data_IF_927182704111
#
_entry.id   IF_927182704111
#
_cell.length_a   1.000
_cell.length_b   1.000
_cell.length_c   1.000
_cell.angle_alpha   90.00
_cell.angle_beta   90.00
_cell.angle_gamma   90.00
#
_symmetry.space_group_name_H-M   'P 1'
#
loop_
_entity.id
_entity.type
_entity.pdbx_description
1 polymer ?
#
# COMPACT_ATOMS: atom_id res chain seq x y z
N UNK A 1 30.91 53.20 11.97
CA UNK A 1 31.46 51.98 11.63
C UNK A 1 31.01 50.94 12.96
N UNK A 2 30.24 50.74 12.94
CA UNK A 2 29.55 48.98 12.30
C UNK A 2 28.23 48.50 12.34
N UNK A 3 27.86 48.19 11.01
CA UNK A 3 26.56 47.34 11.33
C UNK A 3 26.46 45.90 12.17
N UNK A 4 25.94 45.87 12.33
CA UNK A 4 25.43 44.36 12.32
C UNK A 4 23.58 44.40 13.12
N UNK A 5 22.73 43.66 11.66
CA UNK A 5 21.49 43.01 11.50
C UNK A 5 21.95 41.86 12.13
N UNK A 6 21.11 41.09 12.87
CA UNK A 6 21.47 39.88 12.99
C UNK A 6 19.67 39.32 13.31
N UNK A 7 19.12 39.48 12.14
CA UNK A 7 17.66 38.49 11.99
C UNK A 7 18.36 37.08 12.20
N UNK A 8 17.64 36.53 13.47
CA UNK A 8 17.16 35.66 13.70
C UNK A 8 16.53 34.59 12.92
N UNK A 9 17.20 33.84 11.62
CA UNK A 9 16.79 33.07 10.49
C UNK A 9 16.07 31.97 11.19
N UNK A 10 14.32 31.64 12.15
CA UNK A 10 13.99 30.57 12.05
C UNK A 10 13.83 29.50 10.78
N UNK A 11 14.41 28.71 10.66
CA UNK A 11 14.13 27.75 10.02
C UNK A 11 13.23 26.32 10.95
N UNK A 12 12.26 26.28 10.19
CA UNK A 12 11.47 25.33 11.03
C UNK A 12 12.19 23.94 10.86
N UNK A 13 13.23 23.49 11.40
CA UNK A 13 13.67 21.98 11.77
C UNK A 13 12.72 20.60 11.57
N UNK A 14 11.64 20.86 9.95
CA UNK A 14 10.85 19.81 9.87
C UNK A 14 11.12 18.87 8.82
N UNK A 15 12.50 18.24 8.96
CA UNK A 15 12.50 17.40 7.84
C UNK A 15 12.65 15.57 8.87
N UNK A 16 12.70 15.64 10.35
CA UNK A 16 12.76 14.34 11.21
C UNK A 16 11.16 13.53 11.19
N UNK A 17 9.75 13.23 10.67
CA UNK A 17 9.08 12.50 10.74
C UNK A 17 8.68 12.19 9.34
N UNK A 18 9.25 11.06 8.57
CA UNK A 18 8.80 10.43 7.60
C UNK A 18 8.51 9.27 7.43
N UNK A 19 7.69 9.07 8.40
CA UNK A 19 7.43 7.46 8.30
C UNK A 19 6.29 6.92 7.23
N UNK A 20 6.47 6.33 6.75
CA UNK A 20 5.47 6.01 5.32
C UNK A 20 4.10 6.07 5.69
N UNK A 21 3.20 6.91 5.46
CA UNK A 21 2.17 7.19 5.13
C UNK A 21 1.19 5.78 4.83
N UNK A 22 0.60 5.35 5.23
CA UNK A 22 -0.52 4.35 4.34
C UNK A 22 -1.70 5.32 3.40
N UNK A 23 -1.84 4.77 2.10
CA UNK A 23 -2.48 5.38 1.39
C UNK A 23 -3.95 4.50 0.98
N UNK A 24 -4.85 4.81 0.59
CA UNK A 24 -5.74 4.42 0.39
C UNK A 24 -6.41 4.21 -0.97
N UNK A 25 -6.20 3.40 -1.63
CA UNK A 25 -7.00 3.17 -3.06
C UNK A 25 -8.47 2.44 -3.32
N UNK A 26 -9.20 3.29 -4.04
CA UNK A 26 -10.28 2.23 -4.46
C UNK A 26 -10.47 1.81 -5.77
N UNK A 27 -10.74 0.75 -5.70
CA UNK A 27 -10.94 -0.01 -6.88
C UNK A 27 -12.06 -0.74 -7.37
N UNK A 28 -12.08 -1.03 -8.43
CA UNK A 28 -13.71 -1.25 -9.05
C UNK A 28 -12.98 -2.94 -9.93
N UNK A 29 -13.70 -3.95 -8.80
CA UNK A 29 -13.40 -5.55 -9.06
C UNK A 29 -14.28 -5.92 -10.79
N UNK A 30 -13.51 -6.11 -11.56
CA UNK A 30 -13.95 -6.07 -13.03
C UNK A 30 -13.77 -7.78 -12.88
N UNK A 31 -14.71 -8.41 -14.23
CA UNK A 31 -14.48 -9.85 -14.18
C UNK A 31 -13.12 -10.81 -13.97
N UNK A 32 -12.29 -10.17 -14.49
CA UNK A 32 -10.76 -10.59 -13.70
C UNK A 32 -10.04 -10.48 -13.24
N UNK A 33 -11.27 -9.72 -11.73
CA UNK A 33 -10.44 -9.18 -10.71
C UNK A 33 -10.11 -7.88 -10.42
N UNK A 34 -9.30 -7.83 -9.58
CA UNK A 34 -8.79 -6.52 -9.17
C UNK A 34 -6.96 -6.14 -10.22
N UNK A 35 -7.14 -7.01 -10.81
CA UNK A 35 -5.76 -6.57 -11.77
C UNK A 35 -4.12 -7.00 -11.38
N UNK A 36 -4.03 -7.50 -10.06
CA UNK A 36 -2.94 -7.59 -9.25
C UNK A 36 -2.90 -9.05 -8.52
N UNK A 37 -1.23 -9.42 -8.74
CA UNK A 37 -0.70 -10.73 -7.89
C UNK A 37 -0.42 -9.92 -6.26
N UNK A 38 -0.08 -11.33 -5.52
CA UNK A 38 0.43 -11.04 -4.28
C UNK A 38 1.05 -11.87 -3.99
N UNK A 39 2.27 -11.78 -2.63
CA UNK A 39 3.02 -12.80 -2.31
C UNK A 39 3.23 -12.43 -0.73
N UNK A 40 3.81 -13.37 0.12
CA UNK A 40 3.67 -13.41 1.02
C UNK A 40 3.04 -14.10 1.89
N UNK A 41 2.74 -13.51 3.59
CA UNK A 41 1.90 -14.21 4.22
C UNK A 41 2.32 -14.96 5.24
N UNK A 42 2.02 -15.51 6.29
CA UNK A 42 2.69 -15.72 7.63
C UNK A 42 2.72 -17.16 7.21
N UNK A 43 3.64 -17.76 7.73
CA UNK A 43 4.05 -18.61 7.03
C UNK A 43 4.32 -19.37 4.97
N UNK A 44 4.61 -18.52 5.05
CA UNK A 44 5.56 -18.30 3.60
C UNK A 44 6.51 -18.48 3.26
N UNK A 45 6.66 -19.46 1.64
CA UNK A 45 8.24 -20.72 1.81
C UNK A 45 9.24 -19.66 2.42
N UNK A 46 8.89 -18.04 2.31
CA UNK A 46 9.78 -17.32 2.70
C UNK A 46 9.66 -16.51 4.11
N UNK A 47 8.99 -17.21 4.94
CA UNK A 47 8.78 -17.52 6.41
C UNK A 47 7.72 -16.35 6.27
N UNK A 48 7.29 -15.64 7.71
CA UNK A 48 6.36 -15.03 7.82
C UNK A 48 6.42 -13.26 7.31
N UNK A 49 5.78 -13.16 6.41
CA UNK A 49 6.16 -11.68 5.38
C UNK A 49 5.00 -11.24 5.27
N UNK A 50 5.00 -10.11 5.40
CA UNK A 50 3.43 -9.03 4.75
C UNK A 50 2.78 -9.32 3.05
N UNK A 51 1.59 -9.16 3.08
CA UNK A 51 1.42 -9.22 1.71
C UNK A 51 2.19 -8.02 1.23
N UNK A 52 2.48 -8.47 0.17
CA UNK A 52 2.98 -7.59 -0.95
C UNK A 52 1.91 -7.71 -2.64
N UNK A 53 2.42 -6.71 -3.55
CA UNK A 53 2.24 -6.63 -4.20
C UNK A 53 3.22 -7.19 -5.43
N UNK A 54 3.51 -8.64 -5.76
CA UNK A 54 4.12 -8.96 -6.72
C UNK A 54 3.97 -8.19 -8.77
N UNK A 55 3.12 -8.36 -8.76
CA UNK A 55 2.97 -8.12 -10.22
C UNK A 55 1.09 -7.16 -10.54
N UNK A 56 1.21 -5.66 -10.93
CA UNK A 56 0.09 -5.48 -11.63
C UNK A 56 0.34 -5.61 -13.05
N UNK A 57 -1.06 -5.96 -13.25
CA UNK A 57 -1.39 -6.51 -14.44
C UNK A 57 -1.71 -5.84 -15.82
N UNK A 58 -1.45 -5.16 -16.64
CA UNK A 58 -1.85 -4.71 -17.74
C UNK A 58 -3.12 -4.55 -18.22
N UNK A 59 -3.66 -3.15 -18.27
CA UNK A 59 -4.96 -3.46 -18.22
C UNK A 59 -6.20 -4.05 -17.48
N UNK A 60 -5.85 -4.37 -15.97
CA UNK A 60 -6.69 -4.60 -15.26
C UNK A 60 -7.01 -3.25 -14.11
N UNK A 61 -7.58 -3.71 -13.12
CA UNK A 61 -8.39 -2.35 -12.56
C UNK A 61 -7.08 -1.49 -11.56
N UNK A 62 -6.25 -2.23 -10.76
CA UNK A 62 -4.89 -1.30 -10.39
C UNK A 62 -4.01 -1.10 -11.49
N UNK A 63 -3.82 -1.31 -12.89
CA UNK A 63 -3.36 -0.70 -13.74
C UNK A 63 -3.66 0.39 -14.39
N UNK A 64 -4.81 0.70 -14.35
CA UNK A 64 -6.20 1.90 -14.74
C UNK A 64 -6.04 2.59 -13.81
N UNK A 65 -5.98 2.21 -12.71
CA UNK A 65 -6.36 3.39 -11.46
C UNK A 65 -4.65 4.22 -11.40
N UNK A 66 -3.85 2.99 -11.77
CA UNK A 66 -2.30 3.89 -11.47
C UNK A 66 -1.39 4.01 -10.25
N UNK A 67 -2.43 4.05 -8.79
CA UNK A 67 -1.66 4.50 -8.02
C UNK A 67 -1.01 3.02 -7.47
N UNK A 68 -1.64 1.65 -7.45
CA UNK A 68 -1.38 0.74 -6.66
C UNK A 68 0.46 0.09 -7.51
N UNK A 69 0.95 -0.04 -7.01
CA UNK A 69 2.85 -0.64 -7.52
C UNK A 69 3.27 -2.02 -7.37
N UNK A 70 4.29 -2.06 -8.12
CA UNK A 70 5.27 -3.90 -7.30
C UNK A 70 5.65 -3.08 -5.77
N UNK A 71 6.15 -4.14 -5.45
CA UNK A 71 6.34 -3.76 -4.08
C UNK A 71 5.81 -3.03 -2.72
N UNK A 72 4.48 -2.53 -3.49
CA UNK A 72 3.38 -1.87 -2.32
C UNK A 72 2.56 -3.25 -1.08
N UNK A 73 2.50 -2.70 0.15
CA UNK A 73 2.44 -3.73 0.97
C UNK A 73 0.89 -3.14 1.16
N UNK A 74 -0.02 -4.63 0.85
CA UNK A 74 -1.64 -4.29 1.33
C UNK A 74 -1.67 -4.85 2.47
N UNK A 75 -1.90 -3.53 3.74
CA UNK A 75 -2.49 -3.98 4.86
C UNK A 75 -4.11 -4.31 5.72
N UNK A 76 -4.94 -3.80 4.65
CA UNK A 76 -5.68 -4.05 4.49
C UNK A 76 -6.38 -4.11 3.44
N UNK A 77 -7.49 -4.61 3.47
CA UNK A 77 -8.65 -5.06 1.64
C UNK A 77 -10.45 -4.64 2.24
N UNK A 78 -10.93 -3.11 1.89
CA UNK A 78 -12.31 -3.05 2.93
C UNK A 78 -11.69 -2.90 4.48
N UNK A 79 -13.04 -3.46 5.20
CA UNK A 79 -12.04 -3.24 6.58
C UNK A 79 -11.72 -4.43 7.34
N UNK A 80 -10.98 -6.02 6.59
CA UNK A 80 -10.37 -6.63 7.13
C UNK A 80 -8.79 -6.73 6.50
N UNK A 81 -7.89 -6.53 8.01
CA UNK A 81 -6.53 -6.36 7.55
C UNK A 81 -5.79 -7.74 7.57
N UNK A 82 -4.61 -7.77 6.92
CA UNK A 82 -3.90 -8.54 5.71
C UNK A 82 -2.92 -8.76 7.08
N UNK A 83 -2.55 -8.15 8.65
CA UNK A 83 -1.83 -8.56 8.72
C UNK A 83 -1.69 -9.69 9.96
N UNK A 84 -0.62 -10.46 9.78
CA UNK A 84 -0.17 -11.54 10.10
C UNK A 84 -1.46 -12.95 9.67
N UNK A 85 -2.31 -12.49 8.36
CA UNK A 85 -2.61 -13.75 7.62
C UNK A 85 -2.01 -14.41 6.81
N UNK A 86 -2.22 -15.63 6.41
CA UNK A 86 -1.73 -16.75 5.40
C UNK A 86 -2.00 -16.30 4.24
N UNK A 87 -1.18 -16.72 3.52
CA UNK A 87 -1.03 -16.57 2.07
C UNK A 87 -2.48 -16.77 1.31
N UNK A 88 -2.97 -18.10 1.74
CA UNK A 88 -4.38 -18.40 1.25
C UNK A 88 -5.87 -17.41 1.45
N UNK A 89 -5.10 -17.23 3.28
CA UNK A 89 -6.06 -16.55 3.39
C UNK A 89 -6.39 -15.03 3.39
N UNK A 90 -5.07 -14.34 2.53
CA UNK A 90 -5.42 -13.20 1.75
C UNK A 90 -5.85 -13.37 0.60
N UNK A 91 -5.56 -14.29 -0.30
CA UNK A 91 -5.97 -14.60 -1.46
C UNK A 91 -7.60 -14.91 -1.36
N UNK A 92 -7.84 -15.51 -0.48
CA UNK A 92 -9.51 -15.60 0.21
C UNK A 92 -10.03 -14.26 0.26
N UNK A 93 -9.46 -13.56 1.01
CA UNK A 93 -10.08 -12.38 1.44
C UNK A 93 -10.18 -11.57 -0.22
N UNK A 94 -9.28 -11.40 -0.69
CA UNK A 94 -9.35 -10.51 -2.02
C UNK A 94 -10.46 -11.24 -3.07
N UNK A 95 -10.63 -12.01 -2.94
CA UNK A 95 -11.32 -13.10 -4.23
C UNK A 95 -13.14 -13.15 -3.60
N UNK A 96 -13.34 -12.77 -2.30
CA UNK A 96 -14.51 -12.47 -2.31
C UNK A 96 -15.40 -11.59 -2.20
N UNK A 97 -14.16 -10.15 -2.62
CA UNK A 97 -14.99 -8.86 -2.88
C UNK A 97 -15.34 -8.71 -3.78
N UNK A 98 -16.68 -7.87 -3.79
CA UNK A 98 -17.93 -7.62 -5.23
C UNK A 98 -17.66 -6.19 -5.32
N UNK A 99 -17.49 -5.62 -6.15
CA UNK A 99 -17.93 -3.98 -6.93
C UNK A 99 -16.42 -3.13 -6.20
N UNK A 100 -16.94 -2.26 -5.44
CA UNK A 100 -15.77 -1.47 -5.10
C UNK A 100 -15.06 -2.07 -3.82
N UNK A 101 -14.06 -1.99 -3.87
CA UNK A 101 -13.19 -2.21 -2.90
C UNK A 101 -11.98 -1.39 -2.97
N UNK A 102 -11.66 -0.77 -0.96
CA UNK A 102 -10.53 -0.34 -0.72
C UNK A 102 -9.70 -1.01 -0.15
N UNK A 103 -8.58 -0.47 -0.57
CA UNK A 103 -6.86 -1.48 -0.25
C UNK A 103 -6.27 0.06 0.44
N UNK A 104 -6.02 -0.44 2.04
CA UNK A 104 -5.21 0.37 2.52
C UNK A 104 -3.68 -0.29 2.07
N UNK A 105 -2.81 0.59 1.64
CA UNK A 105 -1.81 0.48 1.44
C UNK A 105 -0.49 0.95 1.51
N UNK A 106 0.71 0.47 1.93
CA UNK A 106 2.16 1.22 2.28
C UNK A 106 3.22 1.04 1.17
N UNK A 107 3.97 1.98 0.94
CA UNK A 107 4.75 2.20 -0.32
C UNK A 107 6.55 2.94 0.15
#
# INVERSE_FOLDING_TARGET
MSLSQSMTSEHPSEEADRSPVPKIILLEKGADGLGFSIVGGYGSPHGDLPIYVKTVFSKGAAAVDGRLKRGDQILAVNDESLEGVTHEEAVAILKRQKGNVTLTVLS
#
